data_IF_902524391571
#
_entry.id   IF_902524391571
#
_cell.length_a   1.000
_cell.length_b   1.000
_cell.length_c   1.000
_cell.angle_alpha   90.00
_cell.angle_beta   90.00
_cell.angle_gamma   90.00
#
_symmetry.space_group_name_H-M   'P 1'
#
loop_
_entity.id
_entity.type
_entity.pdbx_description
1 polymer ?
#
# COMPACT_ATOMS: atom_id res chain seq x y z
N UNK A 1 -12.30 -0.91 -4.28
CA UNK A 1 -11.49 -0.65 -4.47
C UNK A 1 -10.48 0.37 -4.21
N UNK A 2 -10.86 1.79 -4.72
CA UNK A 2 -10.41 2.62 -4.82
C UNK A 2 -9.84 3.24 -3.13
N UNK A 3 -11.20 3.43 -2.47
CA UNK A 3 -10.87 3.38 -0.93
C UNK A 3 -9.20 2.68 -0.22
N UNK A 4 -9.30 1.50 -0.43
CA UNK A 4 -8.16 0.51 0.04
C UNK A 4 -7.02 1.03 -0.98
N UNK A 5 -6.77 1.13 -2.16
CA UNK A 5 -5.08 2.13 -3.23
C UNK A 5 -5.26 3.14 -2.24
N UNK A 6 -6.42 4.55 -1.54
CA UNK A 6 -5.93 5.23 -1.23
C UNK A 6 -5.42 5.11 0.29
N UNK A 7 -5.65 4.30 1.08
CA UNK A 7 -5.41 4.25 2.47
C UNK A 7 -4.08 3.81 2.44
N UNK A 8 -3.46 2.57 1.52
CA UNK A 8 -2.40 2.27 1.64
C UNK A 8 -1.48 3.52 0.53
N UNK A 9 -1.69 4.18 -0.22
CA UNK A 9 -1.10 5.47 -0.23
C UNK A 9 -0.23 6.39 1.00
N UNK A 10 -1.60 6.50 1.38
CA UNK A 10 -1.48 7.13 2.82
C UNK A 10 -0.62 6.68 3.59
N UNK A 11 -0.90 5.27 4.02
CA UNK A 11 -0.16 4.43 4.95
C UNK A 11 1.68 4.21 4.67
N UNK A 12 1.54 4.12 2.87
CA UNK A 12 2.71 4.56 2.48
C UNK A 12 3.55 6.22 2.40
N UNK A 13 2.89 6.78 2.38
CA UNK A 13 3.35 8.50 2.55
C UNK A 13 3.66 8.67 3.63
N UNK A 14 2.76 8.00 4.78
CA UNK A 14 3.31 8.58 6.69
C UNK A 14 4.43 8.05 6.74
N UNK A 15 4.81 6.03 6.38
CA UNK A 15 5.80 5.68 6.55
C UNK A 15 6.96 6.20 5.83
N UNK A 16 7.09 6.91 4.43
CA UNK A 16 8.28 7.36 4.08
C UNK A 16 8.41 8.94 5.02
N UNK A 17 7.53 9.93 5.48
CA UNK A 17 7.62 10.34 6.11
C UNK A 17 8.96 10.46 7.38
N UNK A 18 7.76 8.75 7.52
CA UNK A 18 8.68 8.72 9.21
C UNK A 18 10.35 8.63 9.00
N UNK A 19 10.75 7.64 7.91
CA UNK A 19 11.97 7.54 7.49
C UNK A 19 12.67 8.43 7.27
N UNK A 20 12.05 9.73 6.54
CA UNK A 20 12.40 10.43 6.32
C UNK A 20 13.15 11.33 7.55
N UNK A 21 12.25 11.52 8.54
CA UNK A 21 12.34 12.43 10.35
C UNK A 21 13.89 11.19 11.10
N UNK A 22 13.26 10.07 10.73
CA UNK A 22 14.61 9.13 11.24
C UNK A 22 16.06 9.87 10.41
N UNK A 23 16.40 10.36 9.02
CA UNK A 23 17.36 11.15 8.48
C UNK A 23 17.44 12.04 9.13
N UNK A 24 16.64 13.01 9.20
CA UNK A 24 16.97 14.54 9.72
C UNK A 24 17.16 14.40 11.34
N UNK A 25 16.87 13.15 12.13
CA UNK A 25 17.32 13.52 13.13
C UNK A 25 18.68 12.67 14.04
N UNK A 26 18.87 12.02 12.75
CA UNK A 26 20.32 11.19 12.74
C UNK A 26 20.98 12.52 12.30
N UNK A 27 21.21 13.23 11.28
CA UNK A 27 21.33 14.28 10.75
C UNK A 27 21.90 15.26 11.79
N UNK A 28 20.58 15.68 12.62
CA UNK A 28 21.33 17.02 13.46
C UNK A 28 21.78 16.19 14.50
N UNK A 29 21.74 15.40 15.06
CA UNK A 29 22.59 14.30 16.26
C UNK A 29 24.21 14.34 15.76
N UNK A 30 24.09 14.33 14.92
CA UNK A 30 25.75 14.10 14.17
C UNK A 30 26.03 15.55 14.47
N UNK A 31 25.40 16.42 13.87
CA UNK A 31 26.20 17.78 13.82
C UNK A 31 26.21 18.55 15.45
N UNK A 32 25.18 18.28 16.39
CA UNK A 32 25.01 18.55 17.48
C UNK A 32 26.37 17.90 18.04
N UNK A 33 26.95 16.80 18.25
CA UNK A 33 27.72 15.87 19.01
C UNK A 33 29.15 15.74 17.77
N UNK A 34 28.96 16.45 16.46
CA UNK A 34 30.35 16.42 15.87
C UNK A 34 31.65 16.17 16.50
N UNK A 35 32.35 17.36 17.59
CA UNK A 35 33.26 16.95 18.16
C UNK A 35 33.02 15.80 19.39
N UNK A 36 32.27 15.31 19.87
CA UNK A 36 31.97 14.09 21.00
C UNK A 36 31.91 12.68 20.94
N UNK A 37 31.47 12.38 19.28
CA UNK A 37 31.02 11.02 18.65
C UNK A 37 32.26 10.66 18.70
N UNK A 38 32.70 9.19 19.40
CA UNK A 38 33.80 8.58 19.07
C UNK A 38 33.54 7.94 17.93
N UNK A 39 34.30 7.70 16.69
CA UNK A 39 34.55 6.47 15.65
C UNK A 39 33.47 5.62 15.94
N UNK A 40 32.77 4.80 17.04
CA UNK A 40 32.10 3.81 16.63
C UNK A 40 30.79 4.43 16.56
N UNK A 41 30.53 5.12 17.49
CA UNK A 41 29.51 5.80 17.16
C UNK A 41 28.85 6.51 16.06
N UNK A 42 30.01 7.37 15.21
CA UNK A 42 29.81 7.59 13.94
C UNK A 42 29.44 6.68 12.87
N UNK A 43 30.43 5.39 13.38
CA UNK A 43 30.21 4.09 11.97
C UNK A 43 28.38 3.68 12.25
N UNK A 44 27.87 3.76 13.71
CA UNK A 44 26.86 3.11 14.02
C UNK A 44 25.79 3.87 13.70
N UNK A 45 25.71 5.58 13.64
CA UNK A 45 24.73 6.51 13.43
C UNK A 45 24.74 6.40 11.64
N UNK A 46 26.20 6.03 10.64
CA UNK A 46 26.15 6.38 9.57
C UNK A 46 25.66 4.97 8.66
N UNK A 47 25.67 4.14 9.51
CA UNK A 47 25.41 2.76 8.79
C UNK A 47 23.44 2.78 9.16
N UNK A 48 22.79 3.33 9.93
CA UNK A 48 22.03 3.84 10.27
C UNK A 48 21.14 4.54 8.96
N UNK A 49 21.82 5.61 8.75
CA UNK A 49 21.68 6.48 7.94
C UNK A 49 21.08 5.60 5.94
N UNK A 50 22.11 5.02 5.86
CA UNK A 50 22.51 4.22 5.10
C UNK A 50 21.71 3.32 4.81
N UNK A 51 20.97 2.47 5.75
CA UNK A 51 19.93 1.62 6.02
C UNK A 51 18.87 1.98 5.52
N UNK A 52 18.37 3.30 6.41
CA UNK A 52 16.99 4.30 6.76
C UNK A 52 16.92 4.81 5.00
N UNK A 53 17.83 4.75 4.41
CA UNK A 53 17.49 5.92 2.91
C UNK A 53 17.48 4.58 1.99
N UNK A 54 18.67 3.17 1.43
CA UNK A 54 17.62 2.31 1.21
C UNK A 54 16.46 1.86 1.52
N UNK A 55 16.22 1.75 2.44
CA UNK A 55 14.79 1.22 2.69
C UNK A 55 13.63 2.04 2.09
N UNK A 56 13.77 3.57 2.18
CA UNK A 56 13.03 4.66 1.99
C UNK A 56 13.23 4.54 0.23
N UNK A 57 14.67 4.61 -0.65
CA UNK A 57 14.68 3.85 -1.96
C UNK A 57 14.06 2.90 -2.16
N UNK A 58 13.83 2.21 -1.99
CA UNK A 58 13.18 0.32 -1.99
C UNK A 58 11.37 0.95 -2.24
N UNK A 59 11.12 1.64 -0.63
CA UNK A 59 9.58 1.66 -0.77
C UNK A 59 9.33 2.75 -1.62
N UNK A 60 9.86 3.63 -2.16
CA UNK A 60 9.71 4.81 -3.43
C UNK A 60 9.73 4.21 -4.33
N UNK A 61 10.59 3.19 -4.93
CA UNK A 61 10.43 2.16 -6.28
C UNK A 61 9.29 1.00 -6.26
N UNK A 62 8.71 0.55 -5.12
CA UNK A 62 7.86 -0.50 -5.23
C UNK A 62 6.49 0.42 -4.79
N UNK A 63 5.54 -0.04 -5.90
CA UNK A 63 4.25 0.85 -5.84
C UNK A 63 4.25 2.38 -5.57
N UNK A 64 4.91 3.19 -6.48
CA UNK A 64 4.81 4.35 -6.22
C UNK A 64 3.43 5.02 -5.42
N UNK A 65 3.67 6.13 -4.51
CA UNK A 65 2.11 6.97 -4.19
C UNK A 65 1.57 7.23 -5.16
N UNK A 66 1.63 7.92 -6.08
CA UNK A 66 1.07 8.56 -7.42
C UNK A 66 0.32 7.66 -8.09
N UNK A 67 1.29 5.81 -8.82
CA UNK A 67 0.56 5.05 -9.23
C UNK A 67 -0.61 4.25 -8.36
N UNK A 68 -0.39 4.07 -6.91
CA UNK A 68 -1.22 3.67 -6.10
C UNK A 68 -3.21 5.27 -6.17
N UNK A 69 -2.62 6.33 -6.19
CA UNK A 69 -3.30 7.51 -6.39
C UNK A 69 -4.28 7.13 -7.57
N UNK A 70 -3.71 7.43 -8.86
CA UNK A 70 -3.67 6.95 -10.20
C UNK A 70 -4.60 6.00 -10.32
N UNK A 71 -4.29 5.04 -10.17
CA UNK A 71 -5.13 3.27 -9.43
C UNK A 71 -6.24 3.21 -8.94
N UNK A 72 -6.77 4.74 -7.59
CA UNK A 72 -7.55 4.49 -6.90
C UNK A 72 -8.35 5.38 -7.86
N UNK A 73 -7.78 6.32 -8.49
CA UNK A 73 -8.77 7.68 -9.16
C UNK A 73 -9.60 6.73 -10.17
N UNK A 74 -8.81 5.90 -10.95
CA UNK A 74 -9.60 5.50 -12.03
C UNK A 74 -10.64 4.58 -11.72
N UNK A 75 -10.29 3.43 -10.44
CA UNK A 75 -11.10 2.54 -9.87
C UNK A 75 -12.77 3.41 -9.72
N UNK A 76 -12.59 4.52 -8.78
CA UNK A 76 -13.50 5.54 -8.80
C UNK A 76 -14.32 5.87 -9.73
N UNK A 77 -13.57 6.29 -11.18
CA UNK A 77 -14.35 6.47 -12.35
C UNK A 77 -14.96 5.58 -13.27
N UNK A 78 -14.43 4.67 -12.97
CA UNK A 78 -15.07 3.34 -13.68
C UNK A 78 -16.59 3.00 -12.69
N UNK A 79 -16.17 2.85 -11.61
CA UNK A 79 -17.39 2.59 -10.41
C UNK A 79 -18.53 4.06 -10.47
N UNK A 80 -18.13 4.88 -10.89
CA UNK A 80 -19.22 6.18 -11.34
C UNK A 80 -19.95 5.33 -12.26
N UNK A 81 -18.55 5.44 -13.48
CA UNK A 81 -19.94 4.80 -14.60
C UNK A 81 -20.49 3.60 -14.90
N UNK A 82 -19.98 2.76 -14.38
CA UNK A 82 -20.85 1.55 -14.32
C UNK A 82 -22.48 2.08 -13.11
N UNK A 83 -22.54 2.86 -12.35
CA UNK A 83 -23.27 3.09 -11.67
C UNK A 83 -24.34 4.01 -12.62
N UNK A 84 -23.57 4.54 -13.54
CA UNK A 84 -24.79 5.70 -14.00
C UNK A 84 -25.05 4.25 -14.92
N UNK A 85 -24.74 3.54 -15.99
CA UNK A 85 -25.47 2.13 -16.55
C UNK A 85 -26.51 1.83 -15.72
N UNK A 86 -26.26 1.15 -14.57
CA UNK A 86 -26.95 0.97 -13.29
C UNK A 86 -28.56 1.73 -13.45
N UNK A 87 -28.06 2.69 -13.13
CA UNK A 87 -29.32 3.82 -12.74
C UNK A 87 -29.93 3.47 -14.27
N UNK A 88 -29.39 4.03 -15.18
CA UNK A 88 -30.47 3.97 -16.86
C UNK A 88 -30.86 2.65 -16.95
N UNK A 89 -30.51 1.21 -16.49
CA UNK A 89 -31.31 0.12 -16.83
C UNK A 89 -32.70 -0.25 -15.61
N UNK A 90 -32.05 0.34 -14.45
CA UNK A 90 -33.49 0.64 -13.25
C UNK A 90 -34.61 1.41 -13.35
N UNK A 91 -34.09 2.50 -14.79
CA UNK A 91 -35.20 3.35 -14.90
C UNK A 91 -35.74 3.27 -16.61
N UNK A 92 -35.76 1.72 -16.79
CA UNK A 92 -36.28 1.39 -18.32
C UNK A 92 -35.54 2.46 -19.38
N UNK A 93 -34.71 3.21 -19.40
CA UNK A 93 -33.97 4.20 -20.47
C UNK A 93 -32.93 3.05 -20.76
N UNK A 94 -32.73 1.92 -21.00
CA UNK A 94 -31.89 1.04 -21.58
C UNK A 94 -32.43 -0.28 -21.20
N UNK A 95 -32.24 -1.13 -22.51
CA UNK A 95 -32.55 -2.54 -22.77
C UNK A 95 -30.99 -3.36 -22.26
N UNK A 96 -30.89 -4.40 -21.22
CA UNK A 96 -30.50 -5.38 -20.48
C UNK A 96 -29.27 -5.70 -21.80
N UNK A 97 -29.46 -6.04 -22.92
CA UNK A 97 -28.46 -6.08 -23.99
C UNK A 97 -27.35 -5.11 -24.09
N UNK A 98 -28.04 -3.83 -23.94
CA UNK A 98 -27.27 -2.92 -24.01
C UNK A 98 -26.50 -2.26 -23.22
N UNK A 99 -27.00 -2.48 -22.04
CA UNK A 99 -26.79 -2.15 -20.57
C UNK A 99 -25.14 -3.50 -20.41
N UNK A 100 -25.21 -4.57 -21.15
CA UNK A 100 -23.66 -5.47 -20.84
C UNK A 100 -22.84 -4.72 -21.81
N UNK A 101 -23.73 -4.60 -23.13
CA UNK A 101 -22.29 -4.21 -23.86
C UNK A 101 -21.67 -3.02 -23.40
N UNK A 102 -21.78 -1.94 -23.26
CA UNK A 102 -21.62 -0.36 -22.02
C UNK A 102 -20.81 -0.96 -21.09
N UNK A 103 -21.10 -1.95 -20.00
CA UNK A 103 -21.10 -2.35 -19.02
C UNK A 103 -19.20 -3.17 -19.08
N UNK A 104 -19.51 -3.39 -20.28
CA UNK A 104 -17.93 -4.35 -20.60
C UNK A 104 -16.94 -3.39 -21.33
N UNK A 105 -17.66 -2.54 -22.11
CA UNK A 105 -16.75 -1.78 -22.74
C UNK A 105 -16.20 -0.50 -21.40
N UNK A 106 -17.02 -0.15 -20.63
CA UNK A 106 -16.18 0.50 -19.65
C UNK A 106 -15.27 -0.23 -18.65
N UNK A 107 -15.33 -1.84 -18.60
CA UNK A 107 -14.68 -2.43 -17.96
C UNK A 107 -13.28 -2.66 -18.77
N UNK A 108 -13.60 -2.71 -19.88
CA UNK A 108 -12.14 -2.82 -20.91
C UNK A 108 -11.73 -1.30 -20.82
N UNK A 109 -12.17 -0.39 -20.63
CA UNK A 109 -11.15 1.13 -20.26
C UNK A 109 -10.37 0.85 -19.19
N UNK A 110 -10.43 0.41 -18.37
CA UNK A 110 -9.73 0.42 -17.35
C UNK A 110 -8.80 -0.72 -16.81
N UNK A 111 -7.18 -0.98 -17.02
CA UNK A 111 -6.67 -2.05 -17.01
C UNK A 111 -6.52 -2.75 -15.64
N UNK A 112 -7.03 -1.99 -14.37
CA UNK A 112 -6.59 -2.50 -13.20
C UNK A 112 -8.23 -3.09 -12.42
N UNK A 113 -8.91 -3.50 -13.16
CA UNK A 113 -10.56 -4.05 -12.80
C UNK A 113 -10.55 -5.27 -13.69
N UNK A 114 -9.53 -5.74 -14.16
CA UNK A 114 -9.28 -7.34 -14.98
C UNK A 114 -9.39 -8.15 -14.25
N UNK A 115 -9.08 -8.29 -13.03
CA UNK A 115 -9.19 -8.94 -11.48
C UNK A 115 -10.66 -9.41 -11.93
N UNK A 116 -11.32 -10.52 -12.35
CA UNK A 116 -12.47 -11.20 -12.46
C UNK A 116 -13.12 -10.99 -11.04
N UNK A 117 -13.11 -9.81 -10.37
CA UNK A 117 -14.71 -9.71 -9.56
C UNK A 117 -15.90 -9.22 -10.70
N UNK A 118 -15.93 -9.73 -11.04
CA UNK A 118 -16.98 -9.64 -12.27
C UNK A 118 -18.56 -9.44 -11.88
N UNK A 119 -18.55 -8.30 -10.71
CA UNK A 119 -19.62 -8.00 -10.13
C UNK A 119 -21.28 -8.02 -11.20
N UNK A 120 -20.83 -8.23 -12.26
CA UNK A 120 -22.48 -8.01 -13.44
C UNK A 120 -22.78 -9.37 -13.36
N UNK A 121 -21.83 -10.79 -14.12
CA UNK A 121 -21.60 -11.51 -14.33
C UNK A 121 -21.85 -12.66 -12.88
N UNK A 122 -21.69 -11.78 -11.62
CA UNK A 122 -22.00 -12.32 -10.32
C UNK A 122 -23.28 -12.26 -10.19
N UNK A 123 -24.04 -10.69 -10.14
CA UNK A 123 -25.02 -10.61 -9.77
C UNK A 123 -26.33 -11.02 -11.12
N UNK A 124 -25.58 -11.78 -11.92
CA UNK A 124 -26.73 -11.93 -13.41
C UNK A 124 -26.93 -13.81 -13.17
N UNK A 125 -25.68 -14.25 -12.83
CA UNK A 125 -25.81 -15.88 -12.41
C UNK A 125 -26.36 -15.81 -11.17
N UNK A 126 -26.08 -15.58 -9.98
CA UNK A 126 -26.75 -15.74 -9.16
C UNK A 126 -27.12 -14.60 -8.47
N UNK A 127 -28.51 -14.07 -8.69
CA UNK A 127 -29.39 -13.14 -8.31
C UNK A 127 -29.94 -13.83 -7.15
N UNK A 128 -29.80 -14.85 -6.54
CA UNK A 128 -30.34 -15.41 -5.07
C UNK A 128 -29.15 -15.57 -4.32
N UNK A 129 -28.17 -14.90 -4.65
CA UNK A 129 -27.00 -14.81 -3.70
C UNK A 129 -26.94 -12.97 -2.97
N UNK A 130 -27.89 -12.44 -3.78
CA UNK A 130 -28.11 -10.37 -3.36
C UNK A 130 -29.39 -10.47 -2.11
N UNK A 131 -30.47 -11.55 -1.64
CA UNK A 131 -30.89 -11.09 -0.79
C UNK A 131 -29.61 -10.76 0.67
N UNK A 132 -30.16 -9.62 1.30
CA UNK A 132 -29.49 -9.15 2.23
C UNK A 132 -28.69 -10.48 3.46
N UNK A 133 -28.26 -11.26 2.95
CA UNK A 133 -28.00 -12.51 3.90
C UNK A 133 -27.25 -13.16 3.48
N UNK A 134 -25.89 -13.22 2.29
CA UNK A 134 -24.54 -13.95 2.35
C UNK A 134 -23.52 -13.57 2.16
N UNK A 135 -22.62 -13.37 3.16
CA UNK A 135 -21.34 -12.99 3.50
C UNK A 135 -20.41 -13.75 2.78
N UNK A 136 -20.01 -13.09 1.48
CA UNK A 136 -18.80 -14.01 0.73
C UNK A 136 -17.66 -13.84 0.84
N UNK A 137 -17.20 -13.92 2.09
CA UNK A 137 -16.18 -13.79 2.68
C UNK A 137 -15.87 -14.16 4.28
N UNK A 138 -15.43 -15.26 4.18
CA UNK A 138 -14.78 -15.66 5.97
C UNK A 138 -14.03 -14.31 5.96
N UNK A 139 -14.84 -13.28 7.18
CA UNK A 139 -13.69 -12.57 7.87
C UNK A 139 -12.07 -12.47 7.74
N UNK A 140 -12.10 -13.46 7.83
CA UNK A 140 -10.50 -14.13 7.86
C UNK A 140 -9.97 -14.19 7.22
N UNK A 141 -10.39 -14.28 5.39
CA UNK A 141 -9.41 -13.96 4.08
C UNK A 141 -10.15 -12.72 3.52
N UNK A 142 -11.04 -11.72 3.62
CA UNK A 142 -11.23 -10.38 3.38
C UNK A 142 -11.08 -9.30 3.77
N UNK A 143 -11.67 -9.42 4.94
CA UNK A 143 -11.15 -8.64 6.00
C UNK A 143 -9.57 -8.08 6.44
N UNK A 144 -8.53 -9.54 6.80
CA UNK A 144 -8.06 -9.01 7.22
C UNK A 144 -6.75 -9.25 6.06
N UNK A 145 -7.22 -9.56 4.75
CA UNK A 145 -5.86 -9.76 3.68
C UNK A 145 -6.22 -8.55 3.03
N UNK A 146 -7.45 -7.55 3.20
CA UNK A 146 -7.38 -6.17 2.94
C UNK A 146 -7.07 -5.55 3.76
N UNK A 147 -6.89 -5.04 5.22
CA UNK A 147 -6.18 -4.87 6.22
C UNK A 147 -4.28 -4.78 6.00
N UNK A 148 -4.38 -6.13 5.54
CA UNK A 148 -2.54 -7.01 5.10
C UNK A 148 -1.81 -5.64 4.14
N UNK A 149 -2.81 -5.82 2.65
CA UNK A 149 -2.72 -5.42 1.92
C UNK A 149 -2.42 -3.71 2.03
N UNK A 150 -3.34 -3.09 3.04
CA UNK A 150 -3.34 -1.36 3.13
C UNK A 150 -1.88 -1.22 3.99
N UNK A 151 -1.40 -2.04 4.72
CA UNK A 151 -0.52 -2.16 6.14
C UNK A 151 0.70 -2.64 5.98
N UNK A 152 0.66 -3.10 4.57
CA UNK A 152 2.13 -3.52 4.57
C UNK A 152 3.17 -2.23 4.29
N UNK A 153 2.78 -1.29 3.90
CA UNK A 153 4.25 -0.54 3.55
C UNK A 153 4.67 0.23 4.84
N UNK A 154 3.74 -0.31 6.10
CA UNK A 154 3.95 0.01 7.55
C UNK A 154 4.88 -0.98 8.16
N UNK A 155 4.10 -2.52 7.69
CA UNK A 155 4.92 -3.88 8.11
C UNK A 155 6.29 -3.63 7.37
N UNK A 156 6.62 -3.57 6.17
CA UNK A 156 7.93 -3.31 5.57
C UNK A 156 9.00 -2.62 6.47
N UNK A 157 8.49 -1.28 6.71
CA UNK A 157 9.09 -0.48 7.29
C UNK A 157 9.76 -0.52 8.41
N UNK A 158 8.47 -1.17 9.94
CA UNK A 158 8.71 -1.81 11.14
C UNK A 158 10.09 -3.19 10.71
N UNK A 159 9.97 -3.82 10.10
CA UNK A 159 10.53 -4.90 9.62
C UNK A 159 11.98 -4.35 9.17
N UNK A 160 12.02 -3.40 8.44
CA UNK A 160 13.46 -3.33 8.30
C UNK A 160 14.57 -2.54 8.78
N UNK A 161 13.30 -1.20 9.78
CA UNK A 161 13.93 -0.44 10.67
C UNK A 161 14.76 -1.69 11.65
N UNK A 162 13.69 -2.39 11.98
CA UNK A 162 13.75 -3.74 13.11
C UNK A 162 15.09 -4.47 12.76
N UNK A 163 15.35 -4.80 11.39
CA UNK A 163 16.29 -5.96 10.64
C UNK A 163 18.23 -4.77 10.62
N UNK A 164 17.96 -3.40 10.52
CA UNK A 164 18.96 -2.63 10.95
C UNK A 164 19.56 -2.62 11.84
N UNK A 165 18.65 -2.22 13.41
CA UNK A 165 18.50 -2.30 14.31
C UNK A 165 19.26 -3.61 14.86
N UNK A 166 18.93 -4.76 14.49
CA UNK A 166 19.73 -6.08 14.32
C UNK A 166 21.07 -6.15 13.89
N UNK A 167 21.30 -5.71 12.72
CA UNK A 167 22.46 -6.02 12.41
C UNK A 167 23.52 -4.67 12.88
N UNK A 168 23.03 -3.53 13.42
CA UNK A 168 24.03 -2.71 14.11
C UNK A 168 24.14 -3.37 15.38
N UNK A 169 23.68 -3.54 15.77
CA UNK A 169 23.65 -4.41 17.42
C UNK A 169 24.42 -5.65 17.48
N UNK A 170 24.75 -6.09 16.22
CA UNK A 170 25.22 -7.78 16.04
C UNK A 170 26.93 -6.99 15.75
N UNK A 171 26.68 -5.80 14.83
CA UNK A 171 28.35 -5.23 14.09
C UNK A 171 28.72 -4.68 15.37
N UNK A 172 28.00 -4.25 16.80
CA UNK A 172 29.27 -3.70 17.47
C UNK A 172 29.28 -4.57 18.37
N UNK A 173 28.75 -5.47 18.64
CA UNK A 173 28.98 -6.71 19.77
C UNK A 173 30.14 -7.52 19.10
N UNK A 174 30.08 -7.48 17.74
CA UNK A 174 31.53 -8.21 17.16
C UNK A 174 32.88 -7.43 16.93
N UNK A 175 32.63 -6.34 17.15
CA UNK A 175 33.90 -5.32 17.26
C UNK A 175 34.30 -5.02 18.47
N UNK A 176 33.62 -5.18 19.50
CA UNK A 176 33.92 -5.55 21.23
C UNK A 176 34.75 -6.82 21.09
N UNK A 177 34.33 -7.82 20.66
CA UNK A 177 34.80 -9.61 20.82
C UNK A 177 36.38 -8.96 20.46
N UNK A 178 36.60 -8.64 19.47
CA UNK A 178 38.25 -8.58 18.75
C UNK A 178 38.56 -7.90 19.44
N UNK A 179 38.87 -7.25 20.41
CA UNK A 179 39.61 -5.96 20.84
C UNK A 179 39.60 -6.06 22.71
N UNK A 180 38.90 -7.26 22.76
CA UNK A 180 39.13 -7.93 24.37
C UNK A 180 40.41 -9.49 24.44
#
# INVERSE_FOLDING_TARGET
MAKRLEKKADVKSNSMNVLSMFTLFAGVLSLAYSVEISADMAKLVGGFVIGVSALSIYLSHTDPVSRLAEGAFNAHECGREISKIYTKLLNDRLEHAQALELYEEVLSNYDMNHDRCDYYLTIRLEPDLFPDNKKGSNWWNSTFATWLSVVSPAIYTTSGLAFIFIILTLFWYLTRIQIA
#
